data_IF_044056683188
#
_entry.id   IF_044056683188
#
_cell.length_a   1.000
_cell.length_b   1.000
_cell.length_c   1.000
_cell.angle_alpha   90.00
_cell.angle_beta   90.00
_cell.angle_gamma   90.00
#
_symmetry.space_group_name_H-M   'P 1'
#
loop_
_entity.id
_entity.type
_entity.pdbx_description
1 polymer ?
#
# COMPACT_ATOMS: atom_id res chain seq x y z
N UNK A 1 -42.35 -62.38 -9.00
CA UNK A 1 -42.22 -63.76 -8.02
C UNK A 1 -41.18 -63.66 -7.07
N UNK A 2 -42.01 -62.77 -5.52
CA UNK A 2 -41.75 -63.26 -4.77
C UNK A 2 -40.46 -62.66 -4.17
N UNK A 3 -40.56 -61.61 -2.92
CA UNK A 3 -41.28 -61.09 -1.55
C UNK A 3 -40.07 -62.07 -0.24
N UNK A 4 -39.63 -61.47 0.21
CA UNK A 4 -39.78 -60.91 1.63
C UNK A 4 -39.53 -62.21 2.42
N UNK A 5 -38.72 -62.26 3.79
CA UNK A 5 -38.98 -62.42 4.91
C UNK A 5 -37.64 -62.36 5.93
N UNK A 6 -37.92 -61.41 7.40
CA UNK A 6 -37.36 -61.55 8.25
C UNK A 6 -38.02 -62.98 9.12
N UNK A 7 -37.36 -63.27 10.45
CA UNK A 7 -37.61 -63.54 11.91
C UNK A 7 -36.53 -63.95 12.61
N UNK A 8 -35.83 -63.79 13.70
CA UNK A 8 -36.15 -63.79 15.38
C UNK A 8 -35.50 -64.71 15.89
N UNK A 9 -34.95 -64.14 17.07
CA UNK A 9 -34.50 -64.34 18.50
C UNK A 9 -35.10 -65.73 18.89
N UNK A 10 -34.86 -66.54 20.28
CA UNK A 10 -34.21 -65.82 21.46
C UNK A 10 -33.34 -66.59 22.54
N UNK A 11 -32.72 -66.14 23.69
CA UNK A 11 -32.70 -66.81 24.86
C UNK A 11 -31.76 -67.86 25.14
N UNK A 12 -31.73 -67.61 26.34
CA UNK A 12 -31.07 -67.77 27.94
C UNK A 12 -30.28 -66.42 29.09
N UNK A 13 -30.62 -66.14 29.93
CA UNK A 13 -31.25 -66.43 31.00
C UNK A 13 -29.89 -66.78 32.07
N UNK A 14 -29.43 -66.44 32.87
CA UNK A 14 -29.64 -66.18 34.47
C UNK A 14 -28.80 -65.38 35.33
N UNK A 15 -29.54 -65.24 36.29
CA UNK A 15 -28.81 -63.74 37.97
C UNK A 15 -28.90 -64.74 38.91
N UNK A 16 -28.57 -64.33 40.22
CA UNK A 16 -27.20 -63.27 40.27
C UNK A 16 -26.49 -63.39 41.71
N UNK A 17 -25.93 -62.40 42.58
CA UNK A 17 -25.62 -62.22 43.72
C UNK A 17 -24.94 -60.66 43.98
N UNK A 18 -25.48 -60.18 45.12
CA UNK A 18 -25.34 -58.80 45.97
C UNK A 18 -24.36 -57.89 45.88
N UNK A 19 -24.90 -56.69 45.75
CA UNK A 19 -24.80 -55.62 47.02
C UNK A 19 -23.40 -55.02 47.43
N UNK A 20 -22.96 -53.64 47.13
CA UNK A 20 -22.90 -52.77 47.86
C UNK A 20 -22.73 -51.54 47.36
N UNK A 21 -23.47 -50.98 48.37
CA UNK A 21 -23.90 -49.26 48.22
C UNK A 21 -23.09 -48.33 48.21
N UNK A 22 -23.18 -47.29 47.68
CA UNK A 22 -22.64 -45.57 47.86
C UNK A 22 -23.05 -45.11 46.90
N UNK A 23 -23.87 -44.14 47.17
CA UNK A 23 -24.45 -43.10 45.92
C UNK A 23 -23.81 -41.39 46.21
N UNK A 24 -23.64 -40.92 44.78
CA UNK A 24 -23.69 -39.45 45.36
C UNK A 24 -24.02 -39.04 43.55
N UNK A 25 -24.45 -37.97 43.72
CA UNK A 25 -25.73 -37.44 42.63
C UNK A 25 -24.60 -37.15 41.19
N UNK A 26 -25.79 -37.56 40.41
CA UNK A 26 -25.37 -37.21 38.92
C UNK A 26 -25.42 -35.34 38.66
N UNK A 27 -24.52 -35.46 37.81
CA UNK A 27 -24.47 -34.16 37.07
C UNK A 27 -23.92 -35.06 35.55
N UNK A 28 -24.17 -35.07 34.78
CA UNK A 28 -24.21 -35.27 33.22
C UNK A 28 -23.90 -34.02 32.63
N UNK A 29 -22.76 -34.38 31.79
CA UNK A 29 -22.12 -33.17 30.65
C UNK A 29 -21.13 -34.01 29.31
N UNK A 30 -21.88 -35.00 28.35
CA UNK A 30 -21.39 -35.43 27.61
C UNK A 30 -20.56 -34.54 26.34
N UNK A 31 -19.40 -34.86 26.39
CA UNK A 31 -18.79 -34.04 24.85
C UNK A 31 -17.14 -33.50 24.95
N UNK A 32 -16.20 -34.72 24.41
CA UNK A 32 -14.75 -34.33 23.63
C UNK A 32 -15.38 -33.59 22.60
N UNK A 33 -14.76 -32.26 23.22
CA UNK A 33 -14.04 -31.44 21.90
C UNK A 33 -12.71 -31.42 22.01
N UNK A 34 -11.93 -31.97 21.10
CA UNK A 34 -10.57 -32.02 21.09
C UNK A 34 -10.25 -30.58 20.65
N UNK A 35 -9.63 -30.17 22.08
CA UNK A 35 -9.03 -28.77 22.09
C UNK A 35 -7.99 -28.73 20.97
N UNK A 36 -8.34 -27.41 19.99
CA UNK A 36 -7.72 -27.03 18.64
C UNK A 36 -6.59 -26.93 19.87
N UNK A 37 -5.00 -26.90 19.61
CA UNK A 37 -4.04 -26.10 20.51
C UNK A 37 -3.96 -24.79 19.78
N UNK A 38 -3.85 -23.53 20.24
CA UNK A 38 -3.81 -22.01 20.16
C UNK A 38 -2.15 -22.40 19.02
N UNK A 39 -2.72 -21.46 18.58
CA UNK A 39 -1.36 -20.98 17.46
C UNK A 39 -0.02 -20.09 18.36
N UNK A 40 0.49 -20.92 19.40
CA UNK A 40 1.33 -19.78 19.97
C UNK A 40 2.59 -19.92 19.33
N UNK A 41 3.19 -19.41 18.20
CA UNK A 41 4.47 -18.86 18.35
C UNK A 41 5.05 -18.16 19.41
N UNK A 42 5.42 -18.35 20.16
CA UNK A 42 5.92 -17.59 21.00
C UNK A 42 7.55 -17.64 20.81
N UNK A 43 7.71 -17.72 19.96
CA UNK A 43 9.46 -17.48 19.82
C UNK A 43 9.40 -15.79 19.24
N UNK A 44 10.23 -15.27 20.05
CA UNK A 44 10.23 -13.86 20.11
C UNK A 44 11.53 -13.75 19.49
N UNK A 45 12.11 -13.45 18.51
CA UNK A 45 13.27 -13.32 18.10
C UNK A 45 14.30 -12.29 18.79
N UNK A 46 15.62 -12.61 18.46
CA UNK A 46 15.87 -11.98 19.57
C UNK A 46 16.28 -10.60 19.07
N UNK A 47 15.84 -9.68 18.72
CA UNK A 47 15.74 -8.56 18.44
C UNK A 47 14.29 -8.02 18.52
N UNK A 48 13.27 -8.84 18.89
CA UNK A 48 12.26 -8.97 19.84
C UNK A 48 11.34 -8.08 18.16
N UNK A 49 9.97 -7.70 18.75
CA UNK A 49 9.15 -8.04 17.30
C UNK A 49 9.70 -6.56 16.65
N UNK A 50 8.84 -6.51 15.26
CA UNK A 50 8.99 -5.19 14.34
C UNK A 50 7.39 -5.21 13.98
N UNK A 51 7.29 -3.83 14.32
CA UNK A 51 6.37 -3.09 13.07
C UNK A 51 6.25 -2.73 11.96
N UNK A 52 5.61 -3.51 10.64
CA UNK A 52 5.90 -3.12 9.48
C UNK A 52 4.42 -2.06 9.27
N UNK A 53 4.89 -0.54 9.18
CA UNK A 53 4.12 0.18 8.65
C UNK A 53 4.11 0.62 7.42
N UNK A 54 2.81 -0.07 6.50
CA UNK A 54 2.91 0.42 4.78
C UNK A 54 1.94 2.06 4.82
N UNK A 55 2.83 2.80 3.97
CA UNK A 55 2.71 4.36 3.96
C UNK A 55 1.79 4.28 2.41
N UNK A 56 0.45 5.28 2.33
CA UNK A 56 -0.29 5.21 0.88
C UNK A 56 -1.01 6.55 1.41
N UNK A 57 -1.64 7.12 0.38
CA UNK A 57 -3.05 8.05 0.76
C UNK A 57 -4.23 7.68 1.04
N UNK A 58 -4.02 6.12 0.50
CA UNK A 58 -5.51 5.52 0.53
C UNK A 58 -6.57 5.93 -0.37
N UNK A 59 -7.62 5.15 -0.23
CA UNK A 59 -8.88 5.92 -1.00
C UNK A 59 -9.89 5.62 0.36
N UNK A 60 -11.13 6.15 -0.46
CA UNK A 60 -12.59 5.95 0.61
C UNK A 60 -12.81 4.38 0.54
N UNK A 61 -13.16 3.60 1.09
CA UNK A 61 -13.43 2.45 1.45
C UNK A 61 -14.74 2.19 0.52
N UNK A 62 -15.72 3.05 1.23
CA UNK A 62 -17.46 3.32 0.22
C UNK A 62 -17.74 4.32 -0.31
N UNK A 63 -18.35 4.54 -1.03
CA UNK A 63 -19.10 5.69 -1.38
C UNK A 63 -19.38 6.85 -0.73
N UNK A 64 -19.74 6.79 1.00
CA UNK A 64 -20.08 7.68 1.87
C UNK A 64 -18.68 8.01 2.21
N UNK A 65 -17.75 7.84 2.62
CA UNK A 65 -16.03 8.41 2.98
C UNK A 65 -15.99 9.18 1.71
N UNK A 66 -15.92 9.52 1.14
CA UNK A 66 -15.70 10.08 0.12
C UNK A 66 -15.22 11.94 -0.09
N UNK A 67 -16.45 12.17 0.97
CA UNK A 67 -16.06 13.59 1.49
C UNK A 67 -15.01 13.56 1.90
N UNK A 68 -15.26 12.57 3.02
CA UNK A 68 -14.23 12.71 4.63
C UNK A 68 -12.66 12.48 3.50
N UNK A 69 -12.50 11.84 2.81
CA UNK A 69 -11.81 11.57 2.01
C UNK A 69 -11.15 12.73 1.23
N UNK A 70 -11.97 13.71 0.45
CA UNK A 70 -11.57 14.88 -0.11
C UNK A 70 -11.57 15.59 1.06
N UNK A 71 -11.91 16.26 1.73
CA UNK A 71 -11.82 16.78 2.88
C UNK A 71 -10.60 17.33 3.41
N UNK A 72 -9.82 15.72 4.00
CA UNK A 72 -8.34 15.72 4.09
C UNK A 72 -7.32 16.19 3.28
N UNK A 73 -7.61 15.58 2.35
CA UNK A 73 -7.07 15.67 1.04
C UNK A 73 -6.83 17.25 0.38
N UNK A 74 -7.87 18.49 0.53
CA UNK A 74 -7.64 19.26 0.44
C UNK A 74 -7.36 20.51 1.67
N UNK A 75 -7.31 20.27 2.87
CA UNK A 75 -6.69 20.66 3.69
C UNK A 75 -5.36 20.23 3.77
N UNK A 76 -4.71 19.03 3.31
CA UNK A 76 -3.45 19.21 2.94
C UNK A 76 -2.59 19.95 2.08
N UNK A 77 -1.57 21.09 2.84
CA UNK A 77 -0.71 22.00 2.10
C UNK A 77 0.30 21.12 1.64
N UNK A 78 1.19 19.91 2.03
CA UNK A 78 1.85 19.42 1.11
C UNK A 78 1.41 18.98 0.02
N UNK A 79 0.29 18.76 -0.36
CA UNK A 79 -0.14 17.69 -0.96
C UNK A 79 -0.68 19.25 -2.58
N UNK A 80 -1.36 19.88 -1.96
CA UNK A 80 -2.60 20.51 -3.01
C UNK A 80 -2.43 22.13 -1.93
N UNK A 81 -1.13 23.29 -2.35
CA UNK A 81 -1.15 24.63 -1.40
C UNK A 81 -2.01 25.35 -2.04
N UNK A 82 -2.65 25.76 -1.57
CA UNK A 82 -4.51 26.45 -1.33
C UNK A 82 -3.85 28.27 -0.85
N UNK A 83 -3.10 28.11 0.15
CA UNK A 83 -2.78 29.53 0.73
C UNK A 83 -3.38 29.46 1.97
N UNK A 84 -3.22 30.36 3.12
CA UNK A 84 -3.94 30.89 3.86
C UNK A 84 -5.20 30.46 4.17
N UNK A 85 -5.81 30.24 3.51
CA UNK A 85 -7.55 29.58 3.88
C UNK A 85 -7.59 28.35 3.61
N UNK A 86 -6.89 27.61 3.24
CA UNK A 86 -6.91 26.42 2.85
C UNK A 86 -7.49 25.57 3.96
N UNK A 87 -7.86 25.62 5.11
CA UNK A 87 -8.90 25.21 6.31
C UNK A 87 -10.03 25.41 6.27
N UNK A 88 -10.63 26.29 5.60
CA UNK A 88 -12.17 27.12 5.24
C UNK A 88 -12.45 26.59 3.48
N UNK A 89 -11.27 27.09 2.53
CA UNK A 89 -11.40 26.03 1.21
C UNK A 89 -11.36 25.18 0.97
N UNK A 90 -10.79 24.40 1.81
CA UNK A 90 -10.50 22.50 1.31
C UNK A 90 -12.56 21.60 1.58
N UNK A 91 -12.90 21.81 2.72
CA UNK A 91 -14.13 21.30 3.26
C UNK A 91 -14.83 21.99 1.93
N UNK A 92 -14.76 23.36 1.52
CA UNK A 92 -15.47 23.67 0.24
C UNK A 92 -15.48 22.94 -0.78
N UNK A 93 -14.26 23.08 -1.19
CA UNK A 93 -14.15 22.35 -2.60
C UNK A 93 -14.29 20.71 -2.80
N UNK A 94 -14.22 20.31 -1.18
CA UNK A 94 -14.38 18.69 -1.01
C UNK A 94 -16.00 18.66 -1.30
N UNK A 95 -16.74 19.23 -0.50
CA UNK A 95 -18.41 19.24 -0.44
C UNK A 95 -19.21 19.56 -2.17
N UNK A 96 -18.20 20.59 -2.82
CA UNK A 96 -18.63 20.20 -4.38
C UNK A 96 -18.22 19.23 -5.09
N UNK A 97 -16.86 18.64 -4.86
CA UNK A 97 -16.34 17.83 -5.95
C UNK A 97 -17.32 16.43 -5.58
N UNK A 98 -17.66 16.38 -3.97
CA UNK A 98 -18.13 15.17 -3.85
C UNK A 98 -19.41 14.15 -4.06
N UNK A 99 -20.12 14.62 -5.35
CA UNK A 99 -20.81 13.88 -6.35
C UNK A 99 -20.41 13.49 -7.34
N UNK A 100 -19.48 14.58 -7.93
CA UNK A 100 -18.92 13.76 -8.91
C UNK A 100 -17.99 12.01 -8.57
N UNK A 101 -17.20 12.69 -7.65
CA UNK A 101 -15.91 11.42 -7.30
C UNK A 101 -16.98 10.36 -6.67
N UNK A 102 -18.15 10.79 -5.72
CA UNK A 102 -19.12 9.00 -4.79
C UNK A 102 -19.60 8.55 -6.33
N UNK A 103 -19.78 9.27 -7.87
CA UNK A 103 -20.11 8.61 -8.56
C UNK A 103 -19.20 7.76 -9.28
N UNK A 104 -17.79 8.29 -9.58
CA UNK A 104 -16.46 7.69 -10.33
C UNK A 104 -16.29 6.36 -9.30
N UNK A 105 -16.34 6.65 -8.21
CA UNK A 105 -16.47 5.05 -7.16
C UNK A 105 -17.60 4.20 -7.13
N UNK A 106 -18.77 4.39 -7.92
CA UNK A 106 -19.68 3.98 -7.76
C UNK A 106 -19.77 3.08 -8.73
N UNK A 107 -19.24 3.88 -9.88
CA UNK A 107 -19.10 3.44 -11.39
C UNK A 107 -17.90 1.80 -11.25
N UNK A 108 -17.04 2.24 -10.22
CA UNK A 108 -15.90 0.99 -10.22
C UNK A 108 -16.12 -0.13 -9.15
N UNK A 109 -17.47 0.14 -8.49
CA UNK A 109 -18.09 -0.86 -7.66
C UNK A 109 -17.96 -0.55 -6.23
N UNK A 110 -18.55 0.76 -6.03
CA UNK A 110 -18.72 1.29 -4.77
C UNK A 110 -17.60 2.00 -3.78
N UNK A 111 -16.39 1.71 -4.38
CA UNK A 111 -15.16 1.83 -2.78
C UNK A 111 -13.75 1.79 -3.64
N UNK A 112 -13.27 2.31 -3.14
CA UNK A 112 -11.30 2.01 -3.35
C UNK A 112 -10.95 0.54 -2.75
N UNK A 113 -10.17 -0.14 -3.40
CA UNK A 113 -9.68 -1.68 -3.31
C UNK A 113 -8.70 -1.04 -2.86
N UNK A 114 -8.10 -0.37 -2.62
CA UNK A 114 -6.68 -0.13 -2.05
C UNK A 114 -6.34 -0.52 -0.73
N UNK A 115 -7.69 -0.60 0.17
CA UNK A 115 -7.43 -0.55 1.70
C UNK A 115 -7.22 -2.13 1.65
N UNK A 116 -8.21 -3.22 1.48
CA UNK A 116 -7.91 -4.51 0.89
C UNK A 116 -6.96 -5.01 0.29
N UNK A 117 -6.14 -4.59 -0.68
CA UNK A 117 -4.64 -4.76 -1.47
C UNK A 117 -3.86 -4.55 0.00
N UNK A 118 -3.55 -3.55 0.23
CA UNK A 118 -2.44 -2.42 1.72
C UNK A 118 -2.35 -3.81 2.46
N UNK A 119 -3.49 -4.30 2.93
CA UNK A 119 -3.75 -4.62 4.21
C UNK A 119 -3.34 -6.59 3.84
N UNK A 120 -3.78 -7.04 2.77
CA UNK A 120 -3.57 -8.42 2.58
C UNK A 120 -1.77 -7.97 1.82
N UNK A 121 -1.61 -7.32 1.35
CA UNK A 121 0.15 -7.47 1.04
C UNK A 121 0.88 -7.16 2.16
N UNK A 122 0.55 -6.35 3.10
CA UNK A 122 1.37 -6.26 4.60
C UNK A 122 1.53 -7.44 4.89
N UNK A 123 0.25 -7.83 5.18
CA UNK A 123 -0.37 -9.29 5.80
C UNK A 123 0.77 -10.32 5.06
N UNK A 124 0.64 -10.76 4.24
CA UNK A 124 1.54 -11.87 3.40
C UNK A 124 2.79 -11.24 4.00
N UNK A 125 3.24 -10.06 3.26
CA UNK A 125 5.10 -9.83 3.31
C UNK A 125 5.48 -9.95 4.68
N UNK A 126 4.84 -9.75 5.94
CA UNK A 126 5.22 -9.91 7.18
C UNK A 126 5.50 -11.66 7.33
N UNK A 127 4.59 -11.92 7.13
CA UNK A 127 4.18 -14.08 6.66
C UNK A 127 6.27 -14.68 6.04
N UNK A 128 6.10 -13.97 5.08
CA UNK A 128 7.49 -14.05 4.52
C UNK A 128 8.41 -13.67 5.04
N UNK A 129 8.21 -12.38 5.82
CA UNK A 129 9.47 -11.94 6.86
C UNK A 129 9.90 -12.37 7.76
N UNK A 130 9.02 -13.14 8.61
CA UNK A 130 8.90 -14.07 9.73
C UNK A 130 10.10 -15.33 9.75
N UNK A 131 9.86 -15.42 7.98
CA UNK A 131 10.92 -16.64 7.29
C UNK A 131 12.26 -16.12 7.20
N UNK A 132 12.31 -14.93 6.55
CA UNK A 132 13.05 -14.73 5.72
C UNK A 132 14.35 -13.96 6.86
N UNK A 133 13.79 -13.39 7.99
CA UNK A 133 14.55 -12.39 9.01
C UNK A 133 13.88 -12.90 10.78
N UNK A 134 14.16 -14.06 10.75
CA UNK A 134 13.62 -14.60 11.98
C UNK A 134 14.10 -13.68 13.38
N UNK A 135 15.63 -13.22 13.32
CA UNK A 135 15.84 -12.44 14.33
C UNK A 135 15.00 -10.96 14.92
N UNK A 136 14.07 -10.65 13.90
CA UNK A 136 13.31 -9.09 13.97
C UNK A 136 11.83 -9.67 13.83
N UNK A 137 11.68 -10.78 14.19
CA UNK A 137 10.28 -11.76 13.95
C UNK A 137 9.72 -11.53 15.49
N UNK A 138 8.35 -11.55 16.03
CA UNK A 138 7.04 -11.34 14.87
C UNK A 138 6.74 -10.16 13.88
N UNK A 139 7.11 -9.93 12.97
CA UNK A 139 6.66 -8.35 12.15
C UNK A 139 5.21 -8.90 12.40
N UNK A 140 4.84 -7.33 12.59
CA UNK A 140 3.59 -7.13 12.70
C UNK A 140 3.07 -5.85 11.61
N UNK A 141 1.61 -6.38 10.55
CA UNK A 141 1.72 -5.75 9.81
C UNK A 141 0.67 -4.69 10.29
N UNK A 142 1.02 -3.18 9.31
CA UNK A 142 0.17 -2.04 9.85
C UNK A 142 0.12 -1.15 8.40
N UNK A 143 -1.24 -1.03 8.56
CA UNK A 143 -1.52 0.15 7.48
C UNK A 143 -1.40 1.68 7.61
N UNK A 144 -0.94 2.45 7.07
CA UNK A 144 -1.50 4.21 7.69
C UNK A 144 -1.45 4.78 6.45
N UNK A 145 -3.01 4.98 6.26
CA UNK A 145 -3.29 6.19 5.08
C UNK A 145 -3.53 7.78 5.91
N UNK A 146 -2.77 8.17 4.24
CA UNK A 146 -2.88 9.87 4.58
C UNK A 146 -4.26 10.52 4.84
N UNK A 147 -5.48 10.02 3.96
CA UNK A 147 -6.37 10.71 3.73
C UNK A 147 -7.73 9.95 3.75
N UNK A 148 -7.49 8.61 4.10
CA UNK A 148 -8.75 7.35 4.52
C UNK A 148 -8.42 6.50 5.70
N UNK A 149 -9.19 5.86 5.98
CA UNK A 149 -8.81 5.18 7.02
C UNK A 149 -8.39 3.59 6.56
N UNK A 150 -7.56 2.54 7.59
CA UNK A 150 -6.93 4.08 8.97
C UNK A 150 -6.14 4.89 8.83
N UNK A 151 -6.25 6.08 9.70
CA UNK A 151 -5.18 7.13 9.73
C UNK A 151 -4.42 7.03 10.19
N UNK A 152 -3.07 7.65 10.13
CA UNK A 152 -1.76 7.84 10.70
C UNK A 152 -1.71 7.86 11.79
N UNK A 153 -2.85 8.65 12.59
CA UNK A 153 -3.15 8.63 13.99
C UNK A 153 -3.68 7.68 14.72
N UNK A 154 -4.54 6.86 13.64
CA UNK A 154 -5.36 5.51 14.07
C UNK A 154 -4.88 4.38 14.43
N UNK A 155 -3.08 4.38 13.71
CA UNK A 155 -2.26 3.64 13.05
C UNK A 155 -1.10 3.78 14.54
N UNK A 156 -1.02 4.75 14.79
CA UNK A 156 -0.04 5.27 16.18
C UNK A 156 -0.83 4.77 17.05
N UNK A 157 -1.83 5.26 17.26
CA UNK A 157 -2.78 4.20 18.79
C UNK A 157 -2.57 2.97 18.48
N UNK A 158 -2.61 2.61 17.27
CA UNK A 158 -2.81 0.67 17.49
C UNK A 158 -1.33 0.49 17.69
N UNK A 159 -0.28 1.02 17.64
CA UNK A 159 1.10 0.76 17.84
C UNK A 159 1.20 0.85 19.06
N UNK A 160 0.96 1.75 19.86
CA UNK A 160 1.08 1.99 21.10
C UNK A 160 0.02 1.01 22.82
N UNK A 161 -0.76 0.34 21.28
CA UNK A 161 -1.95 -0.50 22.57
C UNK A 161 -1.16 -1.67 22.25
N UNK A 162 -0.60 -1.87 20.66
CA UNK A 162 -0.23 -2.97 20.61
C UNK A 162 1.39 -3.34 21.35
N UNK A 163 1.62 -2.61 22.41
CA UNK A 163 2.70 -2.26 23.16
C UNK A 163 4.31 -1.51 22.54
N UNK A 164 4.38 -1.30 21.40
CA UNK A 164 5.25 -0.13 20.82
C UNK A 164 5.48 0.73 21.27
N UNK A 165 6.40 1.54 22.27
CA UNK A 165 6.33 2.74 22.24
C UNK A 165 5.94 3.33 24.08
N UNK A 166 5.62 4.29 24.29
CA UNK A 166 5.17 4.61 25.49
C UNK A 166 6.00 4.11 26.74
N UNK A 167 7.33 4.04 26.84
CA UNK A 167 8.30 3.68 27.61
C UNK A 167 9.00 2.32 27.42
N UNK A 168 8.09 1.41 26.28
CA UNK A 168 8.48 0.14 26.36
C UNK A 168 9.64 0.17 24.81
N UNK A 169 9.43 1.05 24.28
CA UNK A 169 10.76 1.31 23.61
C UNK A 169 10.12 0.27 21.88
N UNK A 170 10.66 -0.49 21.16
CA UNK A 170 10.13 -1.26 19.86
C UNK A 170 10.53 -0.47 18.97
N UNK A 171 10.94 -1.29 17.65
CA UNK A 171 11.07 -0.93 16.21
C UNK A 171 10.17 -1.18 15.11
N UNK A 172 9.60 0.65 14.49
CA UNK A 172 8.70 0.88 13.59
C UNK A 172 9.87 0.63 11.82
N UNK A 173 9.37 -0.04 11.08
CA UNK A 173 9.33 0.64 9.43
C UNK A 173 8.38 1.53 9.23
N UNK A 174 8.52 2.49 8.86
CA UNK A 174 8.06 2.94 7.82
C UNK A 174 8.28 2.50 6.10
N UNK A 175 7.25 2.05 5.92
CA UNK A 175 7.50 1.33 4.56
C UNK A 175 6.63 1.91 3.38
N UNK A 176 7.46 3.44 2.48
CA UNK A 176 5.90 3.66 1.54
C UNK A 176 5.74 2.70 0.32
N UNK A 177 4.32 2.33 0.14
CA UNK A 177 3.83 2.04 -1.01
C UNK A 177 4.18 2.90 -2.77
N UNK A 178 4.67 4.07 -2.68
CA UNK A 178 5.45 4.69 -3.35
C UNK A 178 6.72 4.22 -3.90
N UNK A 179 6.97 3.44 -5.10
CA UNK A 179 8.34 2.75 -5.23
C UNK A 179 8.70 4.28 -5.91
N UNK A 180 8.71 5.20 -6.26
CA UNK A 180 9.21 6.61 -6.64
C UNK A 180 8.53 7.45 -5.71
N UNK A 181 10.09 8.49 -4.71
CA UNK A 181 9.53 9.41 -4.41
C UNK A 181 8.82 10.47 -5.01
N UNK A 182 7.90 11.16 -4.26
CA UNK A 182 7.96 12.40 -4.32
C UNK A 182 7.38 13.28 -2.85
N UNK A 183 7.81 14.76 -3.25
CA UNK A 183 7.51 15.33 -1.59
C UNK A 183 5.72 15.47 -1.25
N UNK A 184 5.17 15.43 -2.56
CA UNK A 184 3.48 15.05 -2.25
C UNK A 184 2.88 13.81 -1.73
N UNK A 185 3.37 12.92 -1.76
CA UNK A 185 3.27 11.36 -1.60
C UNK A 185 4.03 10.86 -0.50
N UNK A 186 5.34 10.77 -0.72
CA UNK A 186 5.85 9.77 0.56
C UNK A 186 6.56 10.84 1.70
N UNK A 187 6.68 11.76 0.83
CA UNK A 187 7.04 13.57 1.94
C UNK A 187 5.63 13.47 2.61
N UNK A 188 4.67 13.34 2.08
CA UNK A 188 3.32 13.80 2.78
C UNK A 188 3.19 12.52 4.09
N UNK A 189 3.01 12.11 3.84
CA UNK A 189 3.05 10.57 4.54
C UNK A 189 4.04 10.62 5.91
N UNK A 190 5.40 10.84 5.42
CA UNK A 190 6.08 10.86 6.40
C UNK A 190 6.05 12.11 7.50
N UNK A 191 5.51 13.40 7.04
CA UNK A 191 5.90 14.74 7.17
C UNK A 191 4.46 14.50 8.54
N UNK A 192 3.34 13.40 8.42
CA UNK A 192 1.97 13.44 8.86
C UNK A 192 2.42 12.78 10.57
N UNK A 193 3.31 11.21 9.61
CA UNK A 193 3.82 10.47 10.99
C UNK A 193 4.89 11.19 11.79
N UNK A 194 5.61 12.02 11.43
CA UNK A 194 6.66 12.85 12.30
C UNK A 194 5.86 13.65 13.32
N UNK A 195 4.79 14.37 12.68
CA UNK A 195 3.51 15.39 13.17
C UNK A 195 3.13 14.45 14.92
N UNK A 196 2.48 13.44 14.46
CA UNK A 196 2.07 12.22 15.70
C UNK A 196 2.65 11.79 16.63
N UNK A 197 3.63 10.85 16.15
CA UNK A 197 5.60 10.94 16.50
C UNK A 197 5.63 12.07 18.08
N UNK A 198 5.73 13.06 17.36
CA UNK A 198 5.87 14.15 18.03
C UNK A 198 4.68 14.65 18.98
N UNK A 199 3.67 14.79 18.61
CA UNK A 199 2.24 14.61 19.48
C UNK A 199 2.26 13.71 20.63
N UNK A 200 2.82 12.12 20.10
CA UNK A 200 2.13 11.20 21.17
C UNK A 200 3.09 10.71 22.11
N UNK A 201 4.36 10.91 21.37
CA UNK A 201 5.50 10.79 22.06
C UNK A 201 7.08 12.14 22.31
N UNK A 202 7.09 12.64 21.72
CA UNK A 202 7.81 14.14 21.64
C UNK A 202 6.88 14.92 23.40
N UNK A 203 7.95 16.07 23.45
CA UNK A 203 8.09 16.73 24.69
C UNK A 203 6.53 17.16 25.33
N UNK A 204 5.60 17.31 24.03
CA UNK A 204 4.43 17.77 24.49
C UNK A 204 3.44 16.13 24.84
N UNK A 205 3.74 15.59 24.94
CA UNK A 205 3.34 14.04 25.68
C UNK A 205 2.67 14.38 27.01
N UNK A 206 1.76 14.49 27.48
CA UNK A 206 1.29 15.25 28.98
C UNK A 206 2.34 14.08 30.56
N UNK A 207 2.94 13.28 29.75
CA UNK A 207 3.99 12.03 30.40
C UNK A 207 5.43 12.27 29.88
N UNK A 208 6.05 12.95 31.17
CA UNK A 208 7.88 12.57 31.38
C UNK A 208 8.25 11.05 30.74
N UNK A 209 7.94 10.80 28.94
CA UNK A 209 8.05 9.72 28.74
C UNK A 209 9.64 9.80 28.25
N UNK A 210 10.53 8.82 29.14
CA UNK A 210 11.57 8.87 28.36
C UNK A 210 12.22 8.56 26.91
N UNK A 211 12.89 9.24 26.64
CA UNK A 211 13.36 9.36 25.15
C UNK A 211 13.80 7.86 24.80
N UNK A 212 14.05 7.16 25.60
CA UNK A 212 14.83 5.71 25.52
C UNK A 212 13.40 4.50 25.14
N UNK A 213 12.27 4.85 25.63
CA UNK A 213 11.44 4.12 26.17
C UNK A 213 10.52 4.56 24.14
N UNK A 214 10.70 5.44 23.44
CA UNK A 214 9.99 5.93 22.32
C UNK A 214 10.25 5.06 21.10
N UNK A 215 9.26 4.50 20.19
CA UNK A 215 9.46 3.88 19.25
C UNK A 215 10.50 4.19 18.13
N UNK A 216 11.36 3.06 17.84
CA UNK A 216 12.49 3.19 17.06
C UNK A 216 12.78 3.48 15.51
N UNK A 217 12.07 4.15 15.06
CA UNK A 217 11.99 4.29 13.53
C UNK A 217 12.80 4.40 12.50
N UNK A 218 12.45 3.89 11.79
CA UNK A 218 13.28 3.46 10.39
C UNK A 218 12.44 3.73 9.18
N UNK A 219 13.05 4.04 7.84
CA UNK A 219 11.94 4.29 6.81
C UNK A 219 12.80 3.55 5.25
N UNK A 220 11.82 2.78 4.94
CA UNK A 220 12.22 2.41 3.65
C UNK A 220 11.60 3.67 2.41
N UNK A 221 11.99 5.00 2.41
CA UNK A 221 11.06 6.08 1.62
C UNK A 221 11.12 5.77 0.29
N UNK A 222 12.42 4.71 -0.53
CA UNK A 222 11.94 4.95 -2.55
C UNK A 222 13.08 3.39 -2.66
N UNK A 223 12.29 2.75 -3.61
CA UNK A 223 12.63 1.40 -4.37
C UNK A 223 12.26 0.97 -5.61
N UNK A 224 12.49 3.05 -6.77
CA UNK A 224 12.16 2.27 -7.90
C UNK A 224 12.71 1.44 -8.97
N UNK A 225 13.29 1.11 -8.84
CA UNK A 225 14.43 0.03 -9.72
C UNK A 225 14.64 -1.39 -9.19
N UNK A 226 13.81 -1.46 -8.17
CA UNK A 226 14.18 -2.75 -7.15
C UNK A 226 13.65 -4.07 -8.12
N UNK A 227 14.58 -4.95 -8.57
CA UNK A 227 14.51 -6.42 -9.41
C UNK A 227 13.11 -6.89 -9.11
N UNK A 228 12.37 -7.05 -8.34
CA UNK A 228 10.68 -8.12 -8.29
C UNK A 228 9.99 -6.90 -8.54
N UNK A 229 10.18 -5.98 -8.20
CA UNK A 229 9.17 -4.77 -8.81
C UNK A 229 9.09 -4.55 -10.57
N UNK A 230 10.33 -4.59 -10.75
CA UNK A 230 10.54 -4.65 -12.37
C UNK A 230 10.07 -6.01 -13.06
N UNK A 231 10.66 -7.22 -12.31
CA UNK A 231 9.82 -8.34 -12.84
C UNK A 231 7.94 -8.09 -12.97
N UNK A 232 7.72 -7.71 -11.96
CA UNK A 232 6.53 -8.06 -11.61
C UNK A 232 5.30 -7.16 -12.79
N UNK A 233 5.89 -5.99 -12.85
CA UNK A 233 5.71 -5.07 -13.86
C UNK A 233 6.08 -5.99 -15.65
N UNK A 234 6.86 -6.08 -15.60
CA UNK A 234 7.49 -6.94 -16.89
C UNK A 234 6.39 -8.28 -17.23
N UNK A 235 6.20 -8.80 -16.03
CA UNK A 235 5.14 -10.36 -16.58
C UNK A 235 3.92 -9.95 -16.58
N UNK A 236 3.74 -8.78 -16.03
CA UNK A 236 2.16 -7.80 -16.48
C UNK A 236 1.82 -7.44 -17.68
N UNK A 237 3.05 -7.03 -17.98
CA UNK A 237 3.28 -6.08 -19.48
C UNK A 237 3.56 -7.57 -20.75
N UNK A 238 3.88 -8.46 -20.13
CA UNK A 238 3.85 -9.76 -21.12
C UNK A 238 2.90 -10.74 -21.35
N UNK A 239 2.18 -10.71 -20.17
CA UNK A 239 1.05 -11.42 -19.85
C UNK A 239 -0.22 -10.58 -21.05
N UNK A 240 -0.52 -9.27 -20.95
CA UNK A 240 -1.06 -8.65 -22.13
C UNK A 240 -0.75 -8.55 -22.69
N UNK A 241 0.69 -8.44 -23.49
CA UNK A 241 1.14 -8.55 -24.98
C UNK A 241 0.22 -9.92 -25.19
N UNK A 242 0.85 -10.96 -24.89
CA UNK A 242 0.05 -12.06 -25.00
C UNK A 242 -1.48 -12.24 -25.71
N UNK A 243 -2.54 -11.21 -25.07
CA UNK A 243 -3.69 -10.76 -25.48
C UNK A 243 -3.86 -10.59 -27.03
N UNK A 244 -3.01 -9.76 -27.43
CA UNK A 244 -3.00 -9.58 -28.82
C UNK A 244 -2.64 -10.50 -30.06
N UNK A 245 -3.21 -10.47 -31.27
CA UNK A 245 -2.30 -11.45 -32.16
C UNK A 245 -0.87 -10.88 -32.37
N UNK A 246 -0.29 -12.46 -32.31
CA UNK A 246 1.18 -12.70 -32.87
C UNK A 246 1.61 -11.54 -33.59
N UNK A 247 0.77 -11.85 -35.17
CA UNK A 247 1.58 -10.98 -35.94
C UNK A 247 1.60 -9.35 -35.81
N UNK A 248 1.33 -8.78 -34.90
CA UNK A 248 0.88 -7.04 -34.07
C UNK A 248 1.66 -6.85 -33.00
N UNK A 249 1.66 -8.41 -32.20
CA UNK A 249 2.23 -8.09 -30.85
C UNK A 249 3.83 -7.27 -30.60
N UNK A 250 4.62 -7.42 -31.56
CA UNK A 250 5.76 -6.54 -31.38
C UNK A 250 5.79 -5.00 -31.77
N UNK A 251 4.87 -4.72 -32.51
CA UNK A 251 4.39 -3.46 -32.66
C UNK A 251 3.03 -2.58 -31.90
N UNK A 252 3.27 -3.48 -31.16
CA UNK A 252 2.00 -2.77 -29.44
C UNK A 252 2.58 -1.61 -28.79
N UNK A 253 2.74 -0.65 -28.80
CA UNK A 253 3.16 0.38 -27.81
C UNK A 253 2.70 0.24 -26.57
N UNK A 254 3.94 0.46 -25.60
CA UNK A 254 3.86 0.36 -24.12
C UNK A 254 4.01 1.62 -23.76
N UNK A 255 2.23 2.25 -23.31
CA UNK A 255 2.45 3.79 -22.85
C UNK A 255 2.33 3.26 -21.23
N UNK A 256 3.28 3.82 -21.01
CA UNK A 256 3.87 3.89 -19.41
C UNK A 256 3.03 5.24 -18.65
N UNK A 257 1.82 5.14 -18.05
CA UNK A 257 1.28 5.77 -18.01
C UNK A 257 1.52 6.05 -15.71
N UNK A 258 1.62 7.41 -15.24
CA UNK A 258 1.75 7.93 -13.71
C UNK A 258 1.21 8.85 -13.60
N UNK A 259 0.55 9.31 -12.22
CA UNK A 259 0.41 10.55 -12.00
C UNK A 259 1.00 12.00 -12.07
N UNK A 260 0.58 12.82 -12.55
CA UNK A 260 1.27 13.84 -12.90
C UNK A 260 1.40 14.94 -11.72
N UNK A 261 2.17 16.05 -12.29
CA UNK A 261 2.23 16.86 -11.19
C UNK A 261 2.74 18.23 -11.64
N UNK A 262 2.07 18.94 -10.65
CA UNK A 262 1.88 20.48 -10.93
C UNK A 262 3.64 20.77 -11.43
N UNK A 263 4.08 22.02 -12.40
CA UNK A 263 4.76 22.03 -12.59
C UNK A 263 5.84 23.14 -11.31
N UNK A 264 5.16 24.17 -10.76
CA UNK A 264 5.77 24.33 -9.79
C UNK A 264 6.40 23.51 -8.93
N UNK A 265 6.03 21.92 -8.40
CA UNK A 265 6.12 20.92 -7.79
C UNK A 265 7.33 20.55 -8.68
N UNK A 266 7.62 19.73 -9.64
CA UNK A 266 8.42 19.69 -10.67
C UNK A 266 9.94 20.43 -10.49
N UNK A 267 9.69 22.19 -10.71
CA UNK A 267 10.59 23.21 -10.85
C UNK A 267 10.82 23.58 -9.04
N UNK A 268 10.44 22.69 -7.90
CA UNK A 268 10.93 23.07 -6.78
C UNK A 268 11.93 22.10 -6.85
N UNK A 269 11.97 20.89 -7.61
CA UNK A 269 12.88 19.86 -7.66
C UNK A 269 12.59 18.69 -6.96
N UNK A 270 11.55 18.35 -7.33
CA UNK A 270 10.80 16.43 -6.96
C UNK A 270 11.57 15.82 -7.74
N UNK A 271 11.86 14.70 -7.02
CA UNK A 271 12.15 13.70 -7.44
C UNK A 271 12.08 12.44 -8.72
N UNK A 272 10.13 12.53 -8.18
CA UNK A 272 9.80 11.37 -8.85
C UNK A 272 9.40 11.15 -10.02
N UNK A 273 9.60 12.42 -10.90
CA UNK A 273 9.51 12.35 -12.48
C UNK A 273 11.16 11.55 -13.07
N UNK A 274 12.33 11.36 -12.53
CA UNK A 274 13.60 11.02 -12.71
C UNK A 274 13.23 9.47 -12.24
N UNK A 275 12.52 9.31 -11.17
CA UNK A 275 12.71 7.89 -10.28
C UNK A 275 11.48 7.46 -10.98
N UNK A 276 10.47 7.66 -11.71
CA UNK A 276 9.53 6.64 -12.52
C UNK A 276 9.89 6.71 -14.25
N UNK A 277 10.96 7.77 -14.91
CA UNK A 277 11.65 7.44 -15.57
C UNK A 277 12.91 6.50 -15.56
N UNK A 278 13.24 6.34 -14.16
CA UNK A 278 13.98 5.02 -13.86
C UNK A 278 13.56 3.80 -13.53
N UNK A 279 12.35 3.81 -13.50
CA UNK A 279 11.71 2.70 -13.12
C UNK A 279 11.21 1.88 -14.91
N UNK A 280 10.80 2.79 -15.36
CA UNK A 280 10.39 2.61 -16.81
C UNK A 280 11.66 1.89 -17.88
N UNK A 281 12.68 2.85 -17.57
CA UNK A 281 14.13 2.26 -18.43
C UNK A 281 14.41 0.74 -17.75
N UNK A 282 14.21 0.63 -16.73
CA UNK A 282 14.76 -1.16 -15.77
C UNK A 282 13.61 -1.90 -16.36
N UNK A 283 12.29 -1.59 -16.15
CA UNK A 283 11.31 -2.34 -17.24
C UNK A 283 12.09 -2.97 -18.32
N UNK A 284 11.78 -1.44 -19.10
CA UNK A 284 12.16 -1.97 -20.50
C UNK A 284 13.04 -2.51 -21.07
N UNK A 285 13.93 -2.25 -20.20
CA UNK A 285 15.30 -3.16 -20.12
C UNK A 285 15.22 -5.14 -19.66
N UNK A 286 14.34 -4.94 -18.69
CA UNK A 286 13.88 -6.28 -18.75
C UNK A 286 13.34 -7.25 -19.98
N UNK A 287 12.45 -6.36 -20.00
CA UNK A 287 11.41 -6.72 -21.37
C UNK A 287 12.66 -6.68 -23.03
N UNK A 288 13.74 -6.26 -22.59
CA UNK A 288 14.91 -6.34 -24.22
C UNK A 288 14.33 -5.33 -25.41
N UNK A 289 13.59 -3.99 -24.44
CA UNK A 289 13.11 -3.77 -25.67
C UNK A 289 12.48 -4.06 -26.43
N UNK A 290 11.61 -5.18 -26.15
CA UNK A 290 10.65 -5.79 -27.49
C UNK A 290 9.27 -5.05 -28.16
N UNK A 291 9.57 -3.95 -27.49
CA UNK A 291 8.20 -3.23 -28.13
C UNK A 291 8.54 -1.37 -27.77
N UNK A 292 8.09 -0.59 -29.13
CA UNK A 292 8.51 0.90 -28.98
C UNK A 292 7.62 1.36 -27.50
N UNK A 293 7.89 2.24 -27.00
CA UNK A 293 7.18 2.62 -25.30
C UNK A 293 7.62 4.18 -25.74
N UNK A 294 6.67 4.90 -24.65
CA UNK A 294 6.75 6.20 -23.72
C UNK A 294 6.35 6.20 -23.06
N UNK A 295 6.57 7.53 -21.56
CA UNK A 295 6.26 7.55 -20.60
C UNK A 295 5.07 8.65 -20.89
N UNK A 296 4.28 8.88 -20.43
CA UNK A 296 2.82 10.16 -20.01
C UNK A 296 2.76 10.16 -18.98
N UNK A 297 1.62 11.03 -18.49
CA UNK A 297 1.33 11.55 -17.41
C UNK A 297 -0.18 11.71 -17.12
N UNK A 298 -1.35 11.18 -16.44
CA UNK A 298 -1.98 11.80 -16.36
C UNK A 298 -3.10 12.86 -14.98
N UNK A 299 -4.18 12.26 -14.80
CA UNK A 299 -4.95 13.03 -13.59
C UNK A 299 -4.40 14.43 -13.17
N UNK A 300 -4.50 15.27 -14.70
CA UNK A 300 -4.15 16.73 -14.42
C UNK A 300 -5.37 17.23 -14.18
N UNK A 301 -5.48 17.95 -13.18
CA UNK A 301 -6.21 18.91 -12.38
C UNK A 301 -6.23 20.51 -12.11
N UNK A 302 -7.18 21.24 -12.44
CA UNK A 302 -7.55 22.48 -12.51
C UNK A 302 -6.65 23.10 -13.90
N UNK A 303 -6.51 24.80 -13.35
CA UNK A 303 -5.47 25.83 -14.49
C UNK A 303 -4.32 25.52 -14.70
N UNK A 304 -3.74 24.91 -14.24
CA UNK A 304 -2.04 25.27 -13.71
C UNK A 304 -1.24 24.31 -14.62
N UNK A 305 0.13 24.56 -14.90
CA UNK A 305 0.36 24.13 -15.69
C UNK A 305 1.02 22.50 -15.07
N UNK A 306 0.92 21.62 -16.26
CA UNK A 306 1.50 19.96 -15.28
C UNK A 306 2.15 19.38 -16.13
N UNK A 307 2.70 18.85 -15.62
CA UNK A 307 4.40 17.19 -16.30
C UNK A 307 3.48 16.91 -17.25
N UNK A 308 3.69 17.07 -18.88
CA UNK A 308 3.24 16.30 -20.06
C UNK A 308 4.46 15.33 -20.54
N UNK A 309 3.60 14.93 -21.46
CA UNK A 309 2.64 14.53 -22.21
C UNK A 309 1.28 14.11 -21.50
N UNK A 310 0.17 13.95 -21.55
CA UNK A 310 -1.25 13.73 -20.76
C UNK A 310 -1.06 12.13 -21.58
N UNK A 311 -1.86 11.70 -20.64
CA UNK A 311 -1.93 9.92 -21.24
C UNK A 311 -3.12 9.92 -21.84
N UNK A 312 -4.34 10.64 -21.77
CA UNK A 312 -5.32 10.48 -22.50
C UNK A 312 -5.03 11.04 -23.94
N UNK A 313 -4.71 12.43 -24.16
CA UNK A 313 -4.50 13.34 -25.13
C UNK A 313 -3.40 12.17 -25.79
N UNK A 314 -2.06 11.64 -25.30
CA UNK A 314 -1.58 10.97 -26.12
C UNK A 314 -2.19 10.19 -26.80
N UNK A 315 -2.99 8.84 -25.71
CA UNK A 315 -3.98 7.79 -26.50
C UNK A 315 -4.72 8.24 -27.81
N UNK A 316 -5.40 9.49 -27.48
CA UNK A 316 -6.04 9.92 -28.44
C UNK A 316 -5.40 10.01 -29.83
N UNK A 317 -4.44 10.76 -30.14
CA UNK A 317 -3.63 11.15 -30.81
C UNK A 317 -3.01 9.83 -31.45
N UNK A 318 -2.71 9.06 -30.74
CA UNK A 318 -1.63 8.08 -31.74
C UNK A 318 -3.16 7.03 -32.37
N UNK A 319 -4.46 6.89 -31.58
CA UNK A 319 -5.23 6.20 -32.27
C UNK A 319 -5.72 7.30 -33.44
N UNK A 320 -5.40 8.07 -33.70
CA UNK A 320 -6.02 8.97 -34.90
C UNK A 320 -4.92 8.72 -35.76
N UNK A 321 -3.72 8.42 -35.53
CA UNK A 321 -2.83 8.49 -36.38
C UNK A 321 -2.68 7.09 -37.29
N UNK A 322 -3.53 6.00 -36.60
CA UNK A 322 -3.55 4.36 -36.79
C UNK A 322 -3.10 3.73 -36.03
N UNK A 323 -1.99 4.09 -34.85
CA UNK A 323 -1.88 3.24 -34.03
C UNK A 323 -2.94 3.22 -32.63
N UNK A 324 -3.71 1.76 -33.08
CA UNK A 324 -4.61 1.00 -32.26
C UNK A 324 -4.90 0.11 -30.99
N UNK A 325 -3.04 -0.41 -31.56
CA UNK A 325 -2.57 -1.24 -30.20
C UNK A 325 -1.36 -0.95 -29.44
N UNK A 326 -2.28 -0.61 -28.36
CA UNK A 326 -1.70 0.15 -27.29
C UNK A 326 -1.65 -0.69 -26.12
N UNK A 327 -0.76 -0.65 -25.21
CA UNK A 327 -0.85 -1.49 -23.54
C UNK A 327 -0.61 0.05 -22.94
N UNK A 328 -1.65 0.16 -21.63
CA UNK A 328 -1.58 1.02 -20.60
C UNK A 328 -0.61 0.27 -19.59
N UNK A 329 0.42 1.13 -19.11
CA UNK A 329 0.98 0.65 -17.80
C UNK A 329 0.80 1.22 -16.51
N UNK A 330 0.12 1.43 -15.78
CA UNK A 330 -0.01 1.65 -14.26
C UNK A 330 1.45 2.00 -13.59
N UNK A 331 2.49 2.70 -13.79
CA UNK A 331 3.74 2.50 -13.28
C UNK A 331 4.00 2.88 -12.19
N UNK A 332 3.45 4.15 -11.60
CA UNK A 332 4.01 4.43 -10.32
C UNK A 332 3.05 4.33 -8.86
N UNK A 333 1.93 3.51 -9.43
CA UNK A 333 1.15 2.67 -8.53
C UNK A 333 1.30 1.20 -8.29
N UNK A 334 1.07 0.45 -7.10
CA UNK A 334 0.96 -1.15 -6.97
C UNK A 334 -0.62 -1.94 -6.78
N UNK A 335 -1.75 -1.17 -7.06
CA UNK A 335 -2.47 -1.58 -7.05
C UNK A 335 -3.80 -0.74 -7.49
N UNK A 336 -4.41 -1.47 -8.10
CA UNK A 336 -5.72 -0.55 -8.10
C UNK A 336 -6.54 0.26 -7.61
N UNK A 337 -6.87 1.11 -8.28
CA UNK A 337 -7.55 2.71 -7.31
C UNK A 337 -8.71 3.17 -8.34
N UNK A 338 -9.04 4.35 -8.62
CA UNK A 338 -10.16 5.43 -9.24
C UNK A 338 -8.90 5.35 -10.22
N UNK A 339 -7.80 6.21 -10.53
CA UNK A 339 -6.94 6.43 -11.49
C UNK A 339 -6.86 5.50 -12.48
N UNK A 340 -6.56 4.13 -11.93
CA UNK A 340 -6.70 2.62 -12.92
C UNK A 340 -8.18 2.63 -13.21
N UNK A 341 -8.81 1.99 -12.59
CA UNK A 341 -10.46 1.54 -12.56
C UNK A 341 -11.33 2.68 -13.54
N UNK A 342 -11.09 4.00 -12.47
CA UNK A 342 -11.61 4.73 -13.99
C UNK A 342 -11.52 5.46 -14.65
N UNK A 343 -10.18 6.17 -14.47
CA UNK A 343 -9.81 6.98 -15.42
C UNK A 343 -9.08 6.37 -16.42
N UNK A 344 -8.13 4.93 -16.48
CA UNK A 344 -7.83 4.53 -17.59
C UNK A 344 -8.79 3.62 -18.33
N UNK A 345 -9.59 2.99 -17.51
CA UNK A 345 -10.24 1.62 -17.86
C UNK A 345 -12.21 2.64 -18.96
N UNK A 346 -12.43 3.29 -17.94
CA UNK A 346 -13.78 3.89 -18.16
C UNK A 346 -13.80 5.27 -18.95
N UNK A 347 -12.92 6.09 -18.94
CA UNK A 347 -12.48 7.34 -19.12
C UNK A 347 -11.85 7.02 -20.60
N UNK A 348 -10.18 7.00 -20.54
CA UNK A 348 -9.15 6.95 -21.83
C UNK A 348 -9.74 5.65 -22.72
N UNK A 349 -9.69 4.69 -21.83
CA UNK A 349 -10.43 3.22 -23.17
C UNK A 349 -11.48 3.44 -23.89
N UNK A 350 -12.44 3.98 -23.17
CA UNK A 350 -13.77 4.54 -23.85
C UNK A 350 -13.83 5.34 -24.76
N UNK A 351 -12.89 6.54 -24.51
CA UNK A 351 -12.66 7.90 -25.58
C UNK A 351 -11.69 7.28 -26.58
N UNK A 352 -10.81 6.17 -26.36
CA UNK A 352 -10.18 5.72 -27.56
C UNK A 352 -11.04 5.12 -28.77
N UNK A 353 -12.22 4.14 -27.84
CA UNK A 353 -13.34 3.53 -28.98
C UNK A 353 -12.33 2.55 -29.71
N UNK A 354 -11.37 2.03 -28.96
CA UNK A 354 -10.09 0.67 -30.03
C UNK A 354 -10.22 0.02 -28.99
N UNK A 355 -10.48 -1.36 -29.53
CA UNK A 355 -10.25 -2.58 -29.16
C UNK A 355 -8.72 -3.07 -28.89
N UNK A 356 -8.16 -2.52 -29.68
CA UNK A 356 -6.47 -2.45 -29.63
C UNK A 356 -5.87 -1.71 -28.15
N UNK A 357 -6.69 -0.52 -27.59
CA UNK A 357 -6.26 -0.19 -26.47
C UNK A 357 -6.60 -1.14 -25.08
N UNK A 358 -5.65 -1.64 -24.54
CA UNK A 358 -5.77 -2.06 -23.44
C UNK A 358 -4.89 -2.08 -21.88
N UNK A 359 -5.08 -2.39 -21.01
CA UNK A 359 -4.11 -1.62 -19.68
C UNK A 359 -3.67 -3.05 -19.30
N UNK A 360 -2.58 -2.94 -18.67
CA UNK A 360 -2.01 -4.07 -18.05
C UNK A 360 -2.05 -4.22 -16.31
N UNK A 361 -2.47 -5.35 -16.10
CA UNK A 361 -2.64 -5.51 -14.81
C UNK A 361 -2.39 -4.52 -13.44
N UNK A 362 -2.72 -3.99 -12.39
CA UNK A 362 -1.99 -3.84 -11.07
C UNK A 362 -1.54 -4.75 -10.30
N UNK A 363 -0.22 -4.36 -9.94
CA UNK A 363 -0.04 -5.42 -8.99
C UNK A 363 -0.13 -6.29 -8.01
N UNK A 364 -1.54 -5.82 -7.38
CA UNK A 364 -2.58 -6.51 -6.33
C UNK A 364 -1.58 -7.80 -5.80
N UNK A 365 -2.31 -9.08 -5.81
CA UNK A 365 -2.16 -10.09 -4.72
C UNK A 365 -0.82 -10.40 -5.93
N UNK A 366 0.16 -9.78 -6.50
CA UNK A 366 0.87 -11.25 -7.42
C UNK A 366 1.73 -11.38 -6.28
N UNK A 367 2.16 -12.80 -6.44
CA UNK A 367 2.97 -13.71 -5.31
C UNK A 367 4.58 -12.91 -5.69
N UNK A 368 4.68 -12.84 -6.83
CA UNK A 368 6.44 -11.71 -7.56
C UNK A 368 6.59 -10.58 -6.13
N UNK A 369 5.29 -10.04 -6.65
CA UNK A 369 5.25 -8.29 -5.99
C UNK A 369 5.59 -8.68 -4.11
N UNK A 370 4.55 -9.72 -3.77
CA UNK A 370 4.76 -9.89 -2.27
C UNK A 370 6.18 -10.19 -2.24
N UNK A 371 6.75 -10.93 -2.77
CA UNK A 371 7.91 -11.60 -2.45
C UNK A 371 9.09 -10.08 -2.67
N UNK A 372 9.05 -9.31 -3.56
CA UNK A 372 9.96 -8.28 -3.87
C UNK A 372 9.56 -7.07 -2.54
N UNK A 373 8.65 -6.76 -1.85
CA UNK A 373 8.31 -6.31 -0.54
C UNK A 373 9.16 -6.83 0.41
N UNK A 374 8.87 -7.96 0.95
CA UNK A 374 9.60 -8.92 1.48
C UNK A 374 10.81 -8.80 1.75
N UNK A 375 11.51 -9.25 0.59
CA UNK A 375 13.02 -8.61 0.08
C UNK A 375 13.41 -7.48 0.10
N UNK A 376 12.71 -6.05 -0.13
CA UNK A 376 13.15 -4.57 0.54
C UNK A 376 13.53 -4.96 1.58
N UNK A 377 12.47 -5.17 2.23
CA UNK A 377 12.13 -4.98 3.83
C UNK A 377 13.27 -6.03 4.39
N UNK A 378 13.78 -6.87 3.92
CA UNK A 378 14.47 -7.91 4.80
C UNK A 378 16.00 -7.04 4.21
N UNK A 379 16.23 -6.45 3.17
CA UNK A 379 17.51 -5.98 2.84
C UNK A 379 17.72 -4.25 4.12
N UNK A 380 16.88 -3.53 4.44
CA UNK A 380 16.61 -2.73 5.28
C UNK A 380 17.01 -2.87 6.49
N UNK A 381 16.12 -3.73 6.87
CA UNK A 381 16.66 -4.83 8.33
C UNK A 381 17.93 -5.36 8.67
N UNK A 382 18.51 -5.74 7.35
CA UNK A 382 19.78 -6.30 7.36
C UNK A 382 20.84 -5.15 7.33
N UNK A 383 20.30 -3.79 6.55
CA UNK A 383 21.42 -3.21 6.64
C UNK A 383 21.55 -2.67 8.01
N UNK A 384 20.45 -2.16 8.47
CA UNK A 384 20.37 -1.49 9.40
C UNK A 384 20.24 -0.01 9.39
N UNK A 385 20.34 0.47 7.86
CA UNK A 385 20.55 2.04 7.48
C UNK A 385 18.53 2.52 7.95
N UNK A 386 18.57 3.95 8.35
CA UNK A 386 17.89 4.48 9.03
C UNK A 386 17.11 4.98 7.61
N UNK A 387 17.02 5.57 6.90
CA UNK A 387 16.77 6.07 5.62
C UNK A 387 17.73 5.81 4.63
N UNK A 388 17.02 5.95 3.28
CA UNK A 388 17.72 6.54 2.27
C UNK A 388 18.72 7.41 2.37
N UNK A 389 20.06 7.37 1.57
CA UNK A 389 20.90 8.34 1.06
C UNK A 389 20.39 9.70 0.16
N UNK A 390 19.27 9.57 -0.25
CA UNK A 390 18.12 10.44 -0.87
C UNK A 390 17.44 11.13 0.19
N UNK A 391 16.80 10.90 1.11
CA UNK A 391 16.28 11.25 1.93
C UNK A 391 16.93 12.03 3.03
N UNK A 392 18.35 12.34 3.21
CA UNK A 392 19.13 13.63 3.40
C UNK A 392 19.18 14.58 2.75
N UNK A 393 18.25 14.73 1.74
CA UNK A 393 18.58 15.85 0.35
C UNK A 393 17.10 16.96 0.48
N UNK A 394 16.60 18.06 0.99
CA UNK A 394 15.65 18.22 0.40
C UNK A 394 15.44 18.89 -1.00
N UNK A 395 14.40 18.83 -1.62
CA UNK A 395 14.34 19.62 -2.79
C UNK A 395 15.05 21.10 -2.73
N UNK A 396 15.09 21.70 -4.05
CA UNK A 396 16.41 22.63 -4.12
C UNK A 396 15.85 23.92 -3.79
N UNK A 397 14.50 24.13 -4.24
CA UNK A 397 13.36 25.11 -3.77
C UNK A 397 12.59 24.83 -2.73
N UNK A 398 13.10 24.03 -1.31
CA UNK A 398 12.20 23.68 -0.58
C UNK A 398 13.00 24.51 0.76
N UNK A 399 11.41 25.58 1.21
CA UNK A 399 11.43 26.17 2.51
C UNK A 399 10.88 25.66 3.50
N UNK A 400 10.48 24.35 2.99
CA UNK A 400 10.09 24.18 4.39
C UNK A 400 10.88 23.30 6.13
N UNK A 401 10.40 23.88 7.04
CA UNK A 401 10.94 23.65 7.72
C UNK A 401 10.61 22.25 8.67
N UNK A 402 9.10 21.96 8.26
CA UNK A 402 8.63 20.18 8.49
C UNK A 402 9.39 19.21 7.78
N UNK A 403 9.74 19.54 6.65
CA UNK A 403 10.57 18.51 5.68
C UNK A 403 12.12 18.78 6.23
N UNK A 404 12.32 19.97 6.95
CA UNK A 404 14.17 19.20 7.27
C UNK A 404 14.37 18.87 8.65
N UNK A 405 13.35 19.24 9.45
CA UNK A 405 13.23 18.51 10.62
C UNK A 405 12.95 16.90 10.30
N UNK A 406 11.88 16.80 9.45
CA UNK A 406 11.52 15.38 9.66
C UNK A 406 12.25 14.66 8.67
N UNK A 407 13.14 14.89 8.01
CA UNK A 407 14.48 14.55 7.65
C UNK A 407 15.55 14.15 8.47
N UNK A 408 15.92 15.21 9.62
CA UNK A 408 16.41 14.62 10.55
C UNK A 408 16.03 13.92 11.12
N UNK A 409 14.98 13.75 11.88
CA UNK A 409 14.49 12.41 12.08
C UNK A 409 14.59 11.48 12.19
N UNK A 410 14.54 11.13 9.91
CA UNK A 410 14.71 9.55 10.03
C UNK A 410 16.46 9.53 9.76
N UNK A 411 17.23 10.38 9.49
CA UNK A 411 18.38 10.50 9.02
C UNK A 411 18.93 9.63 10.44
N UNK A 412 18.61 10.04 11.65
CA UNK A 412 19.16 9.70 12.68
C UNK A 412 19.91 10.73 13.46
N UNK A 413 20.55 10.49 14.28
CA UNK A 413 21.66 12.00 15.12
C UNK A 413 22.81 11.66 14.80
N UNK A 414 23.61 10.60 13.48
CA UNK A 414 24.78 10.49 13.01
C UNK A 414 24.06 11.26 11.78
N UNK A 415 23.91 11.17 11.08
CA UNK A 415 23.55 11.93 9.51
C UNK A 415 22.61 13.00 9.30
N UNK A 416 21.58 13.21 10.79
CA UNK A 416 21.25 15.15 10.83
C UNK A 416 21.95 15.83 9.84
N UNK A 417 23.10 15.75 10.74
CA UNK A 417 24.13 17.10 9.83
C UNK A 417 24.50 16.78 8.55
N UNK A 418 24.20 15.77 7.81
CA UNK A 418 24.24 15.73 6.44
C UNK A 418 22.71 16.17 5.59
N UNK A 419 21.63 16.29 6.34
CA UNK A 419 20.59 16.45 6.02
C UNK A 419 20.56 18.21 5.75
N UNK A 420 20.43 18.39 4.40
CA UNK A 420 20.95 19.74 3.35
C UNK A 420 19.23 19.88 3.20
#
# INVERSE_FOLDING_TARGET
MALRRTFALPRQLLRPVARSSLGYYTEQRNGFATAVPPVTQDATGSKGPTAMVFLNMGGPSTTNEVEDFLSRLFADGDLIPLGRLQTYLGPLIAKRRTPKIQKQYADIGGGSPIRKWSEYQCQEMCKLLDKLNPESAPHKPYVAFRYAAPLTEEMYTQLLDDGFGRGKGGRAVAFTQYPQYSCSTTGSSLNELWKWRNRLEGRRANESVDPSGSIQWSVIDRWPTHPGLVEAFAKNIEDQLKTYPEDKRDSVVLLFSAHSLPMSVVNRGDPYPAEVAATVHAVMQRLGFSNPYRLCWQSQVGPSAWLGAQTSDTVMEYVKRGQTDIVLVPIAFTSDHIETLYELDLEVMEEANSPGVKRAESLNGSPIFIEALANIAQEHLRKGEKCSRQMTLRCQGCKSDRCLEQKKFFAGEEAASLVV
#
